data_IF_387787740480
#
_entry.id   IF_387787740480
#
_cell.length_a   1.000
_cell.length_b   1.000
_cell.length_c   1.000
_cell.angle_alpha   90.00
_cell.angle_beta   90.00
_cell.angle_gamma   90.00
#
_symmetry.space_group_name_H-M   'P 1'
#
loop_
_entity.id
_entity.type
_entity.pdbx_description
1 polymer ?
#
# COMPACT_ATOMS: atom_id res chain seq x y z
N UNK A 1 24.23 -2.92 0.56
CA UNK A 1 24.49 -2.45 -0.39
C UNK A 1 25.35 -3.38 -1.25
N UNK A 2 26.25 -4.39 -0.87
CA UNK A 2 26.98 -5.39 -1.72
C UNK A 2 25.56 -6.18 -2.39
N UNK A 3 25.24 -6.67 -1.26
CA UNK A 3 23.76 -7.75 -2.22
C UNK A 3 22.67 -7.03 -2.97
N UNK A 4 23.12 -5.85 -3.05
CA UNK A 4 22.04 -5.25 -3.63
C UNK A 4 22.81 -5.16 -4.88
N UNK A 5 24.04 -4.46 -5.12
CA UNK A 5 25.17 -4.65 -6.30
C UNK A 5 24.69 -6.34 -7.07
N UNK A 6 25.20 -7.58 -6.28
CA UNK A 6 25.25 -8.57 -7.06
C UNK A 6 23.88 -8.85 -7.50
N UNK A 7 22.51 -8.04 -7.20
CA UNK A 7 21.31 -8.74 -7.64
C UNK A 7 21.67 -7.95 -8.75
N UNK A 8 21.51 -6.57 -8.71
CA UNK A 8 21.22 -6.03 -9.92
C UNK A 8 22.32 -6.14 -11.23
N UNK A 9 24.00 -6.86 -10.73
CA UNK A 9 24.59 -7.50 -12.02
C UNK A 9 24.04 -8.93 -12.50
N UNK A 10 23.32 -9.81 -11.49
CA UNK A 10 22.61 -10.85 -11.89
C UNK A 10 22.08 -10.88 -13.05
N UNK A 11 20.70 -9.59 -12.52
CA UNK A 11 19.40 -9.46 -13.32
C UNK A 11 20.39 -8.58 -14.70
N UNK A 12 20.99 -8.28 -14.47
CA UNK A 12 21.96 -7.23 -16.27
C UNK A 12 22.07 -9.00 -17.05
N UNK A 13 23.59 -9.48 -16.21
CA UNK A 13 23.60 -10.85 -16.98
C UNK A 13 22.68 -11.86 -17.71
N UNK A 14 21.21 -11.73 -16.81
CA UNK A 14 20.75 -12.82 -17.06
C UNK A 14 19.78 -12.16 -18.62
N UNK A 15 19.53 -10.91 -18.54
CA UNK A 15 19.02 -9.99 -19.69
C UNK A 15 19.71 -9.93 -20.63
N UNK A 16 21.26 -9.86 -20.52
CA UNK A 16 22.04 -10.22 -21.88
C UNK A 16 21.92 -11.76 -22.38
N UNK A 17 22.15 -11.98 -21.56
CA UNK A 17 21.81 -13.50 -21.97
C UNK A 17 20.08 -13.91 -23.15
N UNK A 18 18.84 -13.64 -22.18
CA UNK A 18 17.52 -13.24 -22.65
C UNK A 18 17.48 -12.48 -24.14
N UNK A 19 18.21 -11.88 -24.06
CA UNK A 19 18.69 -10.75 -25.75
C UNK A 19 19.24 -11.36 -26.49
N UNK A 20 19.64 -12.60 -26.19
CA UNK A 20 20.70 -13.66 -27.11
C UNK A 20 19.74 -14.86 -28.07
N UNK A 21 18.88 -14.97 -27.07
CA UNK A 21 16.95 -15.89 -27.36
C UNK A 21 16.50 -15.49 -28.59
N UNK A 22 16.90 -16.22 -29.77
CA UNK A 22 15.62 -15.94 -30.91
C UNK A 22 13.96 -16.63 -30.28
N UNK A 23 12.77 -15.34 -30.69
CA UNK A 23 11.65 -15.74 -30.05
C UNK A 23 10.94 -16.06 -31.13
N UNK A 24 11.41 -15.87 -32.29
CA UNK A 24 9.96 -16.63 -32.99
C UNK A 24 10.32 -17.95 -33.35
N UNK A 25 11.02 -18.70 -32.83
CA UNK A 25 10.88 -20.13 -32.32
C UNK A 25 10.17 -21.01 -31.38
N UNK A 26 10.03 -19.80 -30.61
CA UNK A 26 9.17 -20.28 -28.97
C UNK A 26 7.86 -20.73 -29.49
N UNK A 27 7.45 -22.11 -29.22
CA UNK A 27 6.08 -22.44 -29.57
C UNK A 27 5.80 -22.41 -27.98
N UNK A 28 6.26 -23.06 -27.35
CA UNK A 28 5.68 -23.17 -25.64
C UNK A 28 5.25 -21.45 -25.16
N UNK A 29 4.40 -21.34 -24.55
CA UNK A 29 3.61 -19.87 -24.29
C UNK A 29 4.56 -20.04 -22.96
N UNK A 30 4.61 -20.91 -22.01
CA UNK A 30 5.01 -20.34 -20.73
C UNK A 30 5.99 -19.92 -20.66
N UNK A 31 7.50 -20.84 -21.85
CA UNK A 31 8.65 -20.34 -22.03
C UNK A 31 8.83 -18.70 -22.21
N UNK A 32 8.22 -18.47 -23.56
CA UNK A 32 7.84 -17.29 -24.21
C UNK A 32 7.60 -16.51 -23.53
N UNK A 33 6.52 -16.33 -22.21
CA UNK A 33 5.98 -15.36 -21.06
C UNK A 33 7.37 -14.98 -20.15
N UNK A 34 8.24 -16.44 -19.88
CA UNK A 34 9.43 -16.09 -19.07
C UNK A 34 10.27 -15.08 -19.94
N UNK A 35 10.64 -15.51 -20.78
CA UNK A 35 11.96 -14.72 -21.72
C UNK A 35 11.42 -13.81 -22.38
N UNK A 36 9.98 -13.35 -22.32
CA UNK A 36 9.43 -11.92 -21.88
C UNK A 36 9.43 -10.95 -20.86
N UNK A 37 8.72 -11.52 -19.94
CA UNK A 37 9.67 -11.14 -18.40
C UNK A 37 10.99 -10.79 -18.36
N UNK A 38 12.01 -11.34 -18.19
CA UNK A 38 13.29 -11.92 -18.20
C UNK A 38 13.86 -10.42 -19.54
N UNK A 39 13.55 -10.37 -20.35
CA UNK A 39 13.88 -9.16 -20.97
C UNK A 39 13.59 -7.72 -20.66
N UNK A 40 12.82 -7.44 -19.66
CA UNK A 40 12.57 -5.89 -19.51
C UNK A 40 13.86 -6.17 -17.67
N UNK A 41 14.56 -5.32 -17.70
CA UNK A 41 15.63 -5.05 -16.70
C UNK A 41 14.76 -3.82 -15.98
N UNK A 42 14.46 -3.24 -16.44
CA UNK A 42 13.65 -1.91 -16.01
C UNK A 42 14.80 -1.12 -15.62
N UNK A 43 14.98 -0.10 -14.48
CA UNK A 43 16.06 0.92 -14.87
C UNK A 43 17.29 0.65 -14.31
N UNK A 44 17.73 -0.64 -14.58
CA UNK A 44 19.39 -1.11 -14.31
C UNK A 44 19.65 -1.31 -16.04
N UNK A 45 18.63 -0.95 -17.19
CA UNK A 45 18.60 -0.76 -18.27
C UNK A 45 19.59 0.72 -18.74
N UNK A 46 20.00 1.55 -18.05
CA UNK A 46 20.51 2.94 -17.91
C UNK A 46 21.89 2.54 -17.59
N UNK A 47 22.54 3.40 -18.20
CA UNK A 47 23.89 3.50 -18.04
C UNK A 47 24.38 3.31 -16.70
N UNK A 48 25.42 3.11 -15.93
CA UNK A 48 26.02 2.94 -14.52
C UNK A 48 26.26 4.65 -14.06
N UNK A 49 26.79 5.40 -14.56
CA UNK A 49 26.06 6.78 -13.83
C UNK A 49 24.45 7.18 -13.75
N UNK A 50 23.84 7.02 -14.79
CA UNK A 50 22.73 7.29 -14.87
C UNK A 50 21.42 6.63 -13.98
N UNK A 51 21.94 5.50 -13.34
CA UNK A 51 21.07 4.18 -12.72
C UNK A 51 21.59 4.71 -11.36
N UNK A 52 23.06 5.47 -10.90
CA UNK A 52 23.53 5.94 -9.86
C UNK A 52 22.60 7.25 -9.20
N UNK A 53 22.37 8.25 -10.64
CA UNK A 53 21.74 9.20 -10.00
C UNK A 53 20.14 8.80 -9.91
N UNK A 54 19.67 7.67 -10.76
CA UNK A 54 18.15 7.62 -10.56
C UNK A 54 17.91 6.55 -8.78
N UNK A 55 18.92 5.68 -8.77
CA UNK A 55 18.88 5.52 -6.86
C UNK A 55 19.33 7.10 -6.31
N UNK A 56 20.13 7.54 -6.62
CA UNK A 56 20.24 8.94 -5.58
C UNK A 56 18.70 9.86 -5.37
N UNK A 57 18.48 10.12 -6.35
CA UNK A 57 17.18 11.00 -6.35
C UNK A 57 15.88 10.43 -5.40
N UNK A 58 15.68 9.08 -5.62
CA UNK A 58 14.84 8.05 -4.90
C UNK A 58 15.34 8.31 -3.82
N UNK A 59 16.24 7.51 -3.14
CA UNK A 59 16.76 8.51 -1.98
C UNK A 59 16.21 8.94 -1.43
N UNK A 60 17.12 10.32 -2.15
CA UNK A 60 16.94 12.05 -1.48
C UNK A 60 15.24 12.19 -1.58
N UNK A 61 14.51 11.91 -2.16
CA UNK A 61 13.16 11.61 -1.93
C UNK A 61 12.15 10.86 -0.87
N UNK A 62 12.66 9.86 -0.44
CA UNK A 62 12.04 8.85 0.67
C UNK A 62 12.90 10.07 1.70
N UNK A 63 14.36 10.60 1.75
CA UNK A 63 14.79 11.19 3.04
C UNK A 63 13.99 12.49 3.35
N UNK A 64 13.60 13.17 2.08
CA UNK A 64 12.54 13.95 2.65
C UNK A 64 11.56 13.98 3.16
N UNK A 65 10.84 12.93 2.67
CA UNK A 65 9.39 12.27 3.41
C UNK A 65 9.52 11.85 4.51
N UNK A 66 10.44 10.91 4.42
CA UNK A 66 10.87 10.54 5.84
C UNK A 66 10.88 11.10 7.47
N UNK A 67 11.72 12.03 6.93
CA UNK A 67 12.37 13.05 8.08
C UNK A 67 11.60 14.62 7.80
N UNK A 68 10.25 14.70 7.22
CA UNK A 68 9.75 16.05 7.04
C UNK A 68 8.92 15.86 8.54
N UNK A 69 8.56 16.98 9.43
CA UNK A 69 8.46 17.41 10.31
C UNK A 69 7.51 18.44 10.50
N UNK A 70 6.45 18.91 10.92
CA UNK A 70 5.76 20.03 11.22
C UNK A 70 5.77 20.35 12.57
N UNK A 71 5.29 21.95 12.75
CA UNK A 71 5.09 22.04 13.93
C UNK A 71 3.51 22.25 14.62
N UNK A 72 3.16 21.78 15.60
CA UNK A 72 2.35 21.83 16.30
C UNK A 72 1.14 23.50 15.87
N UNK A 73 -0.24 23.55 15.95
CA UNK A 73 -0.55 24.68 15.55
C UNK A 73 -0.77 25.38 16.83
N UNK A 74 -1.18 24.76 17.84
CA UNK A 74 -1.29 25.42 19.31
C UNK A 74 -0.09 25.50 20.02
N UNK A 75 0.81 25.19 19.55
CA UNK A 75 1.94 25.08 20.10
C UNK A 75 3.20 25.29 19.32
N UNK A 76 3.55 26.58 18.88
CA UNK A 76 4.14 26.80 17.31
C UNK A 76 5.93 26.31 17.59
N UNK A 77 6.25 26.26 19.26
CA UNK A 77 7.57 25.55 19.60
C UNK A 77 7.64 24.29 19.75
N UNK A 78 6.45 23.19 19.57
CA UNK A 78 6.52 22.19 19.64
C UNK A 78 6.51 21.67 18.44
N UNK A 79 7.51 21.54 17.50
CA UNK A 79 7.92 20.70 16.47
C UNK A 79 8.53 19.38 16.56
N UNK A 80 8.59 19.08 15.12
CA UNK A 80 9.28 17.22 15.26
C UNK A 80 8.14 16.13 14.98
N UNK A 81 6.68 16.96 14.78
CA UNK A 81 5.73 15.69 14.83
C UNK A 81 5.88 15.59 12.98
N UNK A 82 5.81 13.92 12.98
CA UNK A 82 6.28 12.90 11.87
C UNK A 82 4.90 13.02 11.21
N UNK A 83 4.53 12.23 10.28
CA UNK A 83 3.46 11.77 9.27
C UNK A 83 2.88 10.47 10.21
N UNK A 84 3.61 10.02 10.73
CA UNK A 84 3.24 8.83 11.27
C UNK A 84 4.09 8.61 12.64
N UNK A 85 3.45 8.76 14.20
CA UNK A 85 2.05 8.75 14.18
C UNK A 85 1.10 9.99 13.75
N UNK A 86 2.04 11.01 14.59
CA UNK A 86 1.44 12.02 15.29
C UNK A 86 0.41 13.11 13.88
N UNK A 87 0.99 13.30 12.63
CA UNK A 87 -0.14 14.15 11.88
C UNK A 87 -0.82 13.33 11.21
N UNK A 88 -1.26 11.80 10.91
CA UNK A 88 -2.59 11.02 11.02
C UNK A 88 -3.31 11.04 11.80
N UNK A 89 -2.75 11.25 12.94
CA UNK A 89 -3.71 11.05 14.07
C UNK A 89 -4.48 12.54 14.11
N UNK A 90 -3.76 13.47 13.60
CA UNK A 90 -4.59 14.82 13.69
C UNK A 90 -5.50 14.84 12.74
N UNK A 91 -5.23 14.80 11.37
CA UNK A 91 -5.87 14.61 10.14
C UNK A 91 -7.37 13.94 10.59
N UNK A 92 -7.18 12.48 11.07
CA UNK A 92 -8.20 11.86 11.31
C UNK A 92 -9.18 12.01 12.59
N UNK A 93 -8.33 12.96 13.72
CA UNK A 93 -8.84 13.00 15.05
C UNK A 93 -9.19 14.75 15.16
N UNK A 94 -8.70 15.33 14.80
CA UNK A 94 -9.25 16.67 14.82
C UNK A 94 -10.04 16.96 14.10
N UNK A 95 -11.35 18.07 14.50
CA UNK A 95 -12.46 19.36 14.09
C UNK A 95 -11.91 20.64 14.10
N UNK A 96 -11.14 20.96 14.52
CA UNK A 96 -10.49 22.79 14.10
C UNK A 96 -10.26 22.45 12.76
N UNK A 97 -11.04 23.35 12.27
CA UNK A 97 -10.85 24.00 10.39
C UNK A 97 -9.03 24.18 10.46
N UNK A 98 -8.78 24.99 11.47
CA UNK A 98 -7.60 25.87 11.32
C UNK A 98 -6.43 25.26 11.56
N UNK A 99 -6.36 24.21 12.64
CA UNK A 99 -5.20 23.23 12.66
C UNK A 99 -5.09 21.82 11.45
N UNK A 100 -6.45 21.91 10.97
CA UNK A 100 -6.14 20.58 9.69
C UNK A 100 -5.78 21.31 8.64
N UNK A 101 -6.47 22.78 8.56
CA UNK A 101 -5.46 23.42 7.23
C UNK A 101 -4.21 23.74 7.48
N UNK A 102 -3.43 24.18 9.05
CA UNK A 102 -2.35 24.02 8.95
C UNK A 102 -1.15 22.79 8.83
N UNK A 103 -1.63 21.73 9.25
CA UNK A 103 -1.36 20.77 9.35
C UNK A 103 -0.88 19.88 7.61
N UNK A 104 -1.84 20.39 6.82
CA UNK A 104 -2.24 20.05 5.58
C UNK A 104 -1.37 20.36 4.39
N UNK A 105 -1.08 21.90 5.24
CA UNK A 105 0.01 23.10 4.17
C UNK A 105 0.97 22.98 4.51
N UNK A 106 1.76 23.09 5.72
CA UNK A 106 3.03 22.63 5.96
C UNK A 106 3.52 21.48 5.57
N UNK A 107 2.38 20.15 6.08
CA UNK A 107 3.44 19.13 5.72
C UNK A 107 3.71 18.82 3.33
N UNK A 108 2.54 20.05 2.93
CA UNK A 108 2.97 20.05 1.29
C UNK A 108 4.01 20.94 0.97
N UNK A 109 4.16 22.00 1.98
CA UNK A 109 5.25 22.42 2.21
C UNK A 109 6.76 22.19 2.57
N UNK A 110 6.36 21.85 3.53
CA UNK A 110 7.43 20.37 3.58
C UNK A 110 8.35 19.23 3.44
N UNK A 111 7.12 18.91 2.44
CA UNK A 111 7.96 17.70 1.07
C UNK A 111 7.57 18.64 0.02
N UNK A 112 6.28 18.67 -0.35
CA UNK A 112 5.91 18.70 -2.26
C UNK A 112 6.77 19.84 -2.31
N UNK A 113 7.14 20.63 -1.95
CA UNK A 113 8.18 22.28 -2.37
C UNK A 113 9.73 21.83 -2.79
N UNK A 114 9.85 20.42 -1.69
CA UNK A 114 11.31 19.96 -1.59
C UNK A 114 11.63 19.07 -2.73
N UNK A 115 10.29 18.31 -3.04
CA UNK A 115 11.01 17.15 -3.72
C UNK A 115 10.63 17.57 -5.32
N UNK A 116 9.81 18.30 -5.22
CA UNK A 116 9.48 19.10 -6.79
C UNK A 116 10.67 18.82 -7.94
N UNK A 117 12.13 19.29 -7.71
CA UNK A 117 12.97 19.72 -8.72
C UNK A 117 13.57 17.75 -9.27
N UNK A 118 13.34 17.13 -7.73
CA UNK A 118 13.64 15.44 -7.81
C UNK A 118 12.98 14.93 -8.83
N UNK A 119 11.51 15.20 -8.66
CA UNK A 119 10.84 14.14 -9.45
C UNK A 119 10.31 14.45 -10.37
N UNK A 120 11.25 16.28 -11.42
CA UNK A 120 11.10 16.21 -12.38
C UNK A 120 11.98 15.48 -13.31
N UNK A 121 13.52 15.00 -12.58
CA UNK A 121 14.56 14.50 -12.97
C UNK A 121 14.28 13.39 -13.00
N UNK A 122 13.50 12.86 -11.84
CA UNK A 122 13.29 11.41 -12.13
C UNK A 122 12.04 10.60 -13.23
N UNK A 123 11.33 11.61 -13.66
CA UNK A 123 10.52 11.49 -14.93
C UNK A 123 11.26 11.52 -15.94
N UNK A 124 11.93 12.08 -15.90
CA UNK A 124 13.23 12.19 -17.01
C UNK A 124 13.93 10.70 -17.31
N UNK A 125 14.70 10.86 -16.30
CA UNK A 125 15.67 8.78 -16.22
C UNK A 125 14.45 8.10 -16.12
N UNK A 126 13.27 8.06 -15.43
CA UNK A 126 11.92 7.00 -15.51
C UNK A 126 12.02 6.85 -17.28
N UNK A 127 11.43 8.07 -17.76
CA UNK A 127 11.33 7.65 -19.71
C UNK A 127 12.34 7.23 -20.28
N UNK A 128 13.45 7.80 -20.06
CA UNK A 128 15.12 7.08 -20.51
C UNK A 128 15.07 5.32 -20.35
N UNK A 129 15.09 5.04 -19.00
CA UNK A 129 14.69 3.61 -19.03
C UNK A 129 13.80 3.00 -19.55
N UNK A 130 12.98 3.56 -19.98
CA UNK A 130 11.66 2.89 -20.11
C UNK A 130 11.62 2.51 -21.86
N UNK A 131 12.55 3.49 -22.35
CA UNK A 131 12.78 3.69 -23.66
C UNK A 131 13.68 2.84 -24.00
N UNK A 132 14.87 2.43 -23.37
CA UNK A 132 16.32 1.28 -23.11
C UNK A 132 15.56 -0.22 -23.19
N UNK A 133 14.51 0.08 -22.52
CA UNK A 133 13.36 -1.23 -22.22
C UNK A 133 12.80 -1.61 -23.72
N UNK A 134 12.58 -0.66 -24.77
CA UNK A 134 11.82 -0.65 -25.62
C UNK A 134 10.20 -0.33 -25.37
N UNK A 135 10.02 0.64 -24.83
CA UNK A 135 8.76 1.34 -24.36
C UNK A 135 8.74 2.89 -24.66
N UNK A 136 7.87 3.18 -25.43
CA UNK A 136 7.31 4.22 -25.49
C UNK A 136 7.74 5.49 -24.52
N UNK A 137 7.11 5.53 -23.06
CA UNK A 137 7.80 5.72 -22.12
C UNK A 137 7.39 5.24 -20.82
N UNK A 138 7.67 5.47 -19.91
CA UNK A 138 7.01 5.43 -18.19
C UNK A 138 5.74 4.57 -17.98
N UNK A 139 4.85 5.35 -18.50
CA UNK A 139 3.56 5.10 -18.62
C UNK A 139 3.06 3.23 -19.13
N UNK A 140 3.66 3.10 -20.10
CA UNK A 140 3.53 2.23 -21.35
C UNK A 140 4.65 0.54 -20.60
N UNK A 141 5.61 1.42 -20.10
CA UNK A 141 6.45 0.16 -18.92
C UNK A 141 5.51 -0.25 -17.66
N UNK A 142 5.31 0.39 -16.85
CA UNK A 142 4.24 0.31 -15.96
C UNK A 142 3.11 -0.19 -16.24
N UNK A 143 2.37 -0.09 -17.25
CA UNK A 143 1.05 -0.46 -17.94
C UNK A 143 1.38 -2.48 -18.46
N UNK A 144 3.17 -3.02 -18.66
CA UNK A 144 3.64 -3.56 -19.42
C UNK A 144 3.18 -4.86 -18.27
N UNK A 145 3.05 -4.89 -16.67
CA UNK A 145 2.42 -6.41 -16.16
C UNK A 145 1.06 -6.45 -16.69
N UNK A 146 0.22 -5.76 -16.86
CA UNK A 146 -1.10 -5.90 -17.06
C UNK A 146 -1.50 -7.02 -18.15
N UNK A 147 -0.38 -6.68 -19.02
CA UNK A 147 -0.44 -7.42 -20.44
C UNK A 147 -1.88 -7.38 -21.19
N UNK A 148 -2.50 -5.98 -20.59
CA UNK A 148 -3.37 -4.98 -21.81
C UNK A 148 -3.40 -4.07 -22.90
N UNK A 149 -4.01 -4.07 -24.10
CA UNK A 149 -3.70 -2.68 -24.79
C UNK A 149 -4.46 -1.84 -24.36
N UNK A 150 -5.71 -2.00 -23.61
CA UNK A 150 -6.47 -0.71 -23.78
C UNK A 150 -6.88 -0.19 -21.92
N UNK A 151 -5.88 -0.32 -21.17
CA UNK A 151 -5.63 -0.06 -19.91
C UNK A 151 -6.68 1.37 -19.61
N UNK A 152 -6.43 2.22 -20.11
CA UNK A 152 -6.70 3.36 -19.85
C UNK A 152 -8.45 3.40 -20.07
N UNK A 153 -8.84 2.92 -21.04
CA UNK A 153 -10.41 2.75 -21.51
C UNK A 153 -11.01 1.73 -20.68
N UNK A 154 -10.33 0.64 -20.20
CA UNK A 154 -10.76 0.00 -19.43
C UNK A 154 -11.24 0.48 -17.52
N UNK A 155 -10.30 1.55 -17.40
CA UNK A 155 -10.30 2.16 -16.25
C UNK A 155 -11.19 3.18 -16.32
N UNK A 156 -11.75 3.92 -17.58
CA UNK A 156 -12.46 5.09 -17.43
C UNK A 156 -13.90 4.33 -17.58
N UNK A 157 -14.32 2.96 -18.53
CA UNK A 157 -15.17 2.19 -18.06
C UNK A 157 -15.46 1.99 -16.93
N UNK A 158 -14.58 1.39 -16.14
CA UNK A 158 -15.52 1.09 -14.35
C UNK A 158 -15.39 2.29 -14.03
N UNK A 159 -14.68 3.08 -13.75
CA UNK A 159 -15.04 4.81 -13.28
C UNK A 159 -16.26 4.84 -13.34
N UNK A 160 -16.75 5.27 -14.96
CA UNK A 160 -18.29 5.87 -14.67
C UNK A 160 -19.20 4.91 -14.50
N UNK A 161 -18.78 3.64 -13.99
CA UNK A 161 -20.14 2.54 -13.30
C UNK A 161 -20.05 2.97 -11.67
N UNK A 162 -19.28 3.27 -11.16
CA UNK A 162 -18.89 3.63 -9.99
C UNK A 162 -19.08 5.41 -9.80
N UNK A 163 -18.78 5.94 -10.68
CA UNK A 163 -19.26 7.81 -10.32
C UNK A 163 -20.87 7.69 -10.03
N UNK A 164 -21.56 7.28 -10.48
CA UNK A 164 -22.98 7.69 -10.05
C UNK A 164 -23.42 7.17 -7.85
N UNK A 165 -22.54 6.27 -7.68
CA UNK A 165 -22.27 6.19 -6.63
C UNK A 165 -21.27 7.12 -5.75
N UNK A 166 -20.34 7.14 -6.10
CA UNK A 166 -19.35 8.28 -5.63
C UNK A 166 -19.99 9.81 -5.75
N UNK A 167 -20.76 9.98 -6.70
CA UNK A 167 -21.11 11.47 -6.45
C UNK A 167 -22.82 11.78 -5.13
N UNK A 168 -23.20 10.64 -5.17
CA UNK A 168 -24.22 10.31 -3.74
C UNK A 168 -23.62 10.79 -2.55
N UNK A 169 -22.54 9.56 -2.68
CA UNK A 169 -21.85 9.29 -1.14
C UNK A 169 -20.80 11.06 -0.93
N UNK A 170 -20.31 11.55 -1.88
CA UNK A 170 -19.87 13.00 -1.77
C UNK A 170 -20.90 14.02 -1.71
N UNK A 171 -21.77 14.15 -2.31
CA UNK A 171 -23.25 14.82 -2.11
C UNK A 171 -23.30 14.87 -0.36
N UNK A 172 -23.76 13.57 0.16
CA UNK A 172 -24.04 13.29 1.27
C UNK A 172 -22.94 14.19 2.11
N UNK A 173 -21.34 13.44 2.26
CA UNK A 173 -20.65 13.83 2.80
C UNK A 173 -20.31 15.30 3.15
N UNK A 174 -20.57 15.96 1.85
CA UNK A 174 -20.13 17.16 1.47
C UNK A 174 -21.76 18.24 2.49
N UNK A 175 -23.11 17.24 2.35
CA UNK A 175 -23.63 17.94 3.15
C UNK A 175 -23.74 17.96 4.86
N UNK A 176 -23.06 16.82 4.92
CA UNK A 176 -22.59 16.54 6.69
C UNK A 176 -21.30 16.81 7.11
N UNK A 177 -20.42 17.31 6.23
CA UNK A 177 -19.73 18.30 7.12
C UNK A 177 -19.85 19.48 6.53
N UNK A 178 -20.78 19.92 5.93
CA UNK A 178 -21.49 21.31 6.01
C UNK A 178 -22.51 21.86 7.08
N UNK A 179 -22.80 20.66 7.68
CA UNK A 179 -23.77 20.75 9.42
C UNK A 179 -22.70 21.19 9.96
N UNK A 180 -21.79 20.24 10.07
CA UNK A 180 -20.86 20.73 10.91
C UNK A 180 -19.41 21.71 10.93
N UNK A 181 -19.60 21.93 10.11
CA UNK A 181 -18.01 23.63 9.39
C UNK A 181 -19.14 24.82 9.64
N UNK A 182 -20.33 24.81 8.38
CA UNK A 182 -20.58 25.44 8.62
C UNK A 182 -21.27 26.41 7.22
N UNK A 183 -21.73 27.01 6.70
CA UNK A 183 -22.41 27.64 5.27
C UNK A 183 -21.00 28.60 4.82
N UNK A 184 -20.10 29.36 5.37
CA UNK A 184 -19.34 29.79 5.17
C UNK A 184 -17.96 29.20 4.59
N UNK A 185 -17.73 28.10 5.22
CA UNK A 185 -16.26 27.21 5.01
C UNK A 185 -16.70 25.45 3.59
N UNK A 186 -18.07 25.67 3.70
CA UNK A 186 -18.58 24.95 2.67
C UNK A 186 -19.91 24.90 1.73
N UNK A 187 -19.66 25.50 0.50
CA UNK A 187 -20.74 25.22 -0.48
C UNK A 187 -21.36 24.14 -0.52
N UNK A 188 -22.83 24.48 -1.09
CA UNK A 188 -23.35 23.50 -1.49
C UNK A 188 -23.17 22.54 -2.77
N UNK A 189 -22.10 23.58 -3.53
CA UNK A 189 -22.39 23.29 -5.07
C UNK A 189 -20.32 23.06 -5.35
N UNK A 190 -19.57 23.67 -4.51
CA UNK A 190 -18.69 23.78 -4.79
C UNK A 190 -18.18 22.71 -4.46
N UNK A 191 -16.68 22.05 -4.90
CA UNK A 191 -15.64 20.34 -4.56
C UNK A 191 -15.56 20.97 -2.53
N UNK A 192 -15.47 19.46 -2.27
CA UNK A 192 -15.06 19.86 -0.56
C UNK A 192 -13.64 19.82 -0.45
N UNK A 193 -13.29 20.92 0.37
CA UNK A 193 -12.07 20.99 0.83
C UNK A 193 -10.83 19.84 1.16
N UNK A 194 -9.68 19.56 0.75
CA UNK A 194 -9.15 18.88 1.15
C UNK A 194 -8.72 18.77 2.29
N UNK A 195 -8.49 19.12 3.43
CA UNK A 195 -8.10 18.88 4.07
C UNK A 195 -8.81 18.71 5.52
N UNK A 196 -9.93 18.16 5.29
CA UNK A 196 -11.24 17.88 6.02
C UNK A 196 -11.88 16.93 5.81
N UNK A 197 -10.93 16.11 5.05
CA UNK A 197 -11.63 14.53 4.73
C UNK A 197 -11.31 13.38 5.88
N UNK A 198 -10.63 13.97 6.92
CA UNK A 198 -10.11 12.85 8.07
C UNK A 198 -8.96 11.95 7.44
N UNK A 199 -7.92 12.77 6.54
CA UNK A 199 -6.31 11.77 6.14
C UNK A 199 -5.62 13.00 5.49
N UNK A 200 -4.53 13.00 5.21
CA UNK A 200 -3.85 13.79 4.85
C UNK A 200 -3.77 13.97 3.29
N UNK A 201 -4.32 13.52 2.73
CA UNK A 201 -4.30 13.00 0.69
C UNK A 201 -5.82 13.21 0.77
N UNK A 202 -6.95 13.10 1.72
CA UNK A 202 -8.43 12.49 1.54
C UNK A 202 -8.85 11.15 0.64
N UNK A 203 -7.87 10.31 0.82
CA UNK A 203 -7.68 9.15 0.19
C UNK A 203 -8.47 8.34 0.39
N UNK A 204 -8.73 8.49 1.74
CA UNK A 204 -10.23 7.73 3.06
C UNK A 204 -10.49 8.19 3.64
N UNK A 205 -11.77 8.32 3.83
CA UNK A 205 -13.01 8.85 4.41
C UNK A 205 -13.32 8.52 5.74
N UNK A 206 -12.53 7.49 5.65
CA UNK A 206 -12.90 6.85 7.17
C UNK A 206 -12.58 7.40 8.63
N UNK A 207 -11.89 8.47 8.36
CA UNK A 207 -11.39 9.74 10.02
C UNK A 207 -12.84 10.48 10.06
N UNK A 208 -13.34 10.76 8.98
CA UNK A 208 -15.17 11.17 9.43
C UNK A 208 -16.29 10.86 9.55
N UNK A 209 -15.90 9.27 9.67
CA UNK A 209 -17.17 8.37 10.22
C UNK A 209 -17.32 8.96 11.25
N UNK A 210 -17.01 8.98 12.10
CA UNK A 210 -17.93 9.53 13.57
C UNK A 210 -19.47 10.47 13.32
N UNK A 211 -19.09 11.18 12.80
CA UNK A 211 -20.00 12.89 12.43
C UNK A 211 -20.78 12.72 10.58
N UNK A 212 -20.45 11.51 10.07
CA UNK A 212 -21.13 11.08 9.05
C UNK A 212 -22.13 9.82 9.06
N UNK A 213 -21.76 9.91 9.74
CA UNK A 213 -22.46 8.49 10.61
C UNK A 213 -24.23 8.82 10.08
N UNK A 214 -25.24 7.88 9.23
CA UNK A 214 -26.86 8.39 9.09
C UNK A 214 -27.72 7.96 9.76
N UNK A 215 -26.85 7.11 10.91
CA UNK A 215 -28.15 7.02 12.54
C UNK A 215 -27.60 7.61 13.30
N UNK A 216 -27.62 8.94 13.85
CA UNK A 216 -27.10 9.32 15.43
C UNK A 216 -27.37 8.45 16.09
N UNK A 217 -26.32 8.13 17.00
CA UNK A 217 -26.48 7.43 18.55
C UNK A 217 -26.41 5.56 18.55
N UNK A 218 -26.22 5.44 16.74
CA UNK A 218 -25.35 3.79 16.70
C UNK A 218 -24.00 3.93 16.67
N UNK A 219 -23.37 3.09 16.96
CA UNK A 219 -21.72 2.67 16.81
C UNK A 219 -21.43 1.61 15.77
N UNK A 220 -20.25 2.01 15.00
CA UNK A 220 -19.83 0.53 14.44
C UNK A 220 -19.58 0.06 15.64
N UNK A 221 -19.38 -1.65 15.12
CA UNK A 221 -18.84 -2.84 16.13
C UNK A 221 -17.37 -2.49 15.99
N UNK A 222 -16.90 -2.54 17.24
CA UNK A 222 -15.67 -2.56 17.94
C UNK A 222 -15.12 -3.77 18.26
N UNK A 223 -14.45 -4.42 18.12
CA UNK A 223 -13.85 -5.56 19.21
C UNK A 223 -13.01 -5.55 19.75
N UNK A 224 -12.54 -4.20 19.72
CA UNK A 224 -11.46 -4.26 20.80
C UNK A 224 -11.00 -4.73 21.92
N UNK A 225 -12.38 -3.81 22.62
CA UNK A 225 -12.36 -4.00 24.17
C UNK A 225 -12.90 -5.67 24.28
N UNK A 226 -13.55 -6.34 23.80
CA UNK A 226 -13.30 -7.59 23.77
C UNK A 226 -12.08 -8.95 23.57
N UNK A 227 -11.63 -8.24 22.91
CA UNK A 227 -10.27 -8.95 22.66
C UNK A 227 -9.54 -8.37 24.01
N UNK A 228 -9.41 -7.07 24.48
CA UNK A 228 -8.89 -6.93 25.41
C UNK A 228 -9.19 -8.11 26.78
N UNK A 229 -10.52 -7.69 26.83
CA UNK A 229 -10.98 -8.65 28.10
C UNK A 229 -10.75 -10.04 27.95
N UNK A 230 -10.64 -10.30 26.85
CA UNK A 230 -10.31 -12.04 26.41
C UNK A 230 -8.82 -12.01 26.96
N UNK A 231 -8.11 -11.28 26.75
CA UNK A 231 -6.64 -11.59 26.84
C UNK A 231 -6.07 -11.55 25.48
N UNK A 232 -6.19 -11.44 24.40
CA UNK A 232 -5.67 -11.63 22.77
C UNK A 232 -4.07 -11.38 23.17
N UNK A 233 -2.97 -11.84 22.50
CA UNK A 233 -1.98 -11.38 22.49
C UNK A 233 -2.01 -11.13 20.86
N UNK A 234 -0.80 -10.66 20.43
CA UNK A 234 -0.18 -10.21 18.69
C UNK A 234 -0.29 -12.11 17.98
N UNK A 235 0.37 -12.54 19.25
CA UNK A 235 0.22 -14.03 18.70
C UNK A 235 -0.75 -14.78 18.09
N UNK A 236 -2.10 -14.76 19.40
CA UNK A 236 -3.52 -14.91 18.95
C UNK A 236 -4.12 -14.33 17.97
N UNK A 237 -3.81 -13.17 17.36
CA UNK A 237 -4.35 -12.50 16.23
C UNK A 237 -3.99 -12.88 14.89
N UNK A 238 -2.67 -13.69 14.77
CA UNK A 238 -2.15 -14.15 13.80
C UNK A 238 -2.76 -15.62 13.53
N UNK A 239 -2.93 -16.41 15.06
CA UNK A 239 -3.17 -17.51 15.09
C UNK A 239 -4.49 -17.76 14.44
N UNK A 240 -5.45 -16.88 14.99
CA UNK A 240 -7.04 -16.36 14.63
C UNK A 240 -7.16 -16.53 12.56
N UNK A 241 -6.00 -16.03 12.41
CA UNK A 241 -5.98 -15.24 10.76
C UNK A 241 -5.65 -16.50 10.20
N UNK A 242 -4.85 -17.79 10.66
CA UNK A 242 -4.35 -19.05 10.15
C UNK A 242 -5.79 -19.65 10.21
N UNK A 243 -6.09 -19.88 11.64
CA UNK A 243 -7.57 -20.67 11.46
C UNK A 243 -8.42 -20.25 10.02
N UNK A 244 -9.14 -18.91 9.66
CA UNK A 244 -9.62 -18.52 9.06
C UNK A 244 -9.18 -18.78 8.09
N UNK A 245 -8.26 -19.15 7.40
CA UNK A 245 -7.43 -19.64 5.95
C UNK A 245 -7.10 -21.03 6.28
N UNK A 246 -7.60 -21.51 6.97
CA UNK A 246 -7.53 -23.54 7.54
C UNK A 246 -8.65 -23.52 7.14
N UNK A 247 -9.78 -23.13 7.30
CA UNK A 247 -11.31 -23.06 7.59
C UNK A 247 -11.79 -23.24 5.87
N UNK A 248 -11.04 -22.24 5.13
CA UNK A 248 -10.96 -22.55 3.97
C UNK A 248 -10.49 -23.40 3.20
N UNK A 249 -9.80 -24.55 3.41
CA UNK A 249 -9.07 -25.58 2.96
C UNK A 249 -7.84 -24.99 2.29
N UNK A 250 -7.08 -24.01 3.03
CA UNK A 250 -5.56 -23.27 2.83
C UNK A 250 -4.49 -23.49 3.89
N UNK A 251 -3.28 -23.47 3.19
CA UNK A 251 -2.00 -24.24 3.92
C UNK A 251 -2.39 -23.61 5.29
N UNK A 252 -1.66 -24.10 6.19
CA UNK A 252 -1.86 -23.83 7.52
C UNK A 252 0.16 -23.20 7.24
N UNK A 253 0.61 -22.19 7.94
CA UNK A 253 1.81 -21.22 7.76
C UNK A 253 3.12 -22.61 8.46
N UNK A 254 3.97 -22.26 7.66
CA UNK A 254 5.13 -23.05 8.26
C UNK A 254 5.67 -23.07 9.68
N UNK A 255 6.55 -23.77 10.28
CA UNK A 255 6.74 -23.95 11.49
C UNK A 255 7.83 -22.48 11.53
N UNK A 256 8.53 -22.60 10.44
CA UNK A 256 9.73 -21.39 10.56
C UNK A 256 8.91 -20.18 10.24
N UNK A 257 8.08 -19.44 9.78
CA UNK A 257 6.92 -18.75 9.83
C UNK A 257 6.69 -18.13 11.42
N UNK A 258 6.38 -19.29 11.80
CA UNK A 258 5.87 -18.66 13.52
C UNK A 258 7.50 -18.25 14.25
N UNK A 259 8.58 -18.89 14.13
CA UNK A 259 9.74 -18.94 14.42
C UNK A 259 10.42 -18.02 13.97
N UNK A 260 10.34 -17.23 12.66
CA UNK A 260 11.08 -16.25 12.11
C UNK A 260 10.31 -14.92 12.07
N UNK A 261 9.14 -14.82 11.99
CA UNK A 261 8.51 -13.25 12.08
C UNK A 261 8.99 -13.05 13.49
N UNK A 262 8.36 -11.27 12.84
CA UNK A 262 7.92 -10.15 13.94
C UNK A 262 6.71 -9.72 14.09
N UNK A 263 6.12 -10.49 14.70
CA UNK A 263 4.55 -10.27 15.19
C UNK A 263 4.18 -9.26 16.05
N UNK A 264 5.43 -8.89 16.57
CA UNK A 264 5.30 -7.75 17.72
C UNK A 264 6.66 -7.12 17.60
N UNK A 265 6.71 -5.66 18.15
CA UNK A 265 7.96 -4.85 18.65
C UNK A 265 8.65 -5.47 19.34
N UNK A 266 9.92 -5.80 18.95
CA UNK A 266 10.94 -6.70 19.86
C UNK A 266 11.17 -5.78 21.16
N UNK A 267 11.72 -6.06 21.90
CA UNK A 267 11.90 -5.49 23.21
C UNK A 267 13.29 -5.02 22.97
N UNK A 268 14.48 -5.71 22.65
CA UNK A 268 15.76 -5.42 22.31
C UNK A 268 16.06 -4.16 21.14
N UNK A 269 15.37 -3.82 20.59
CA UNK A 269 15.69 -3.23 19.06
C UNK A 269 14.13 -2.27 18.59
N UNK A 270 14.52 -1.27 18.82
CA UNK A 270 13.22 -0.51 17.67
C UNK A 270 13.45 -1.04 16.28
N UNK A 271 12.30 -1.80 15.29
CA UNK A 271 12.08 -1.49 13.95
C UNK A 271 10.95 -0.64 13.44
N UNK A 272 11.26 -0.48 12.22
CA UNK A 272 10.50 -0.23 11.26
C UNK A 272 8.84 -0.67 11.16
N UNK A 273 7.58 0.07 11.65
CA UNK A 273 6.57 -1.19 12.17
C UNK A 273 5.76 -0.67 11.44
N UNK A 274 6.10 -0.64 10.04
CA UNK A 274 4.67 -0.71 8.76
C UNK A 274 4.92 -2.43 8.46
N UNK A 275 3.67 -2.85 8.31
CA UNK A 275 3.27 -4.02 8.38
C UNK A 275 3.85 -4.30 7.03
N UNK A 276 4.11 -5.62 6.43
CA UNK A 276 5.04 -6.24 5.48
C UNK A 276 5.06 -7.48 5.66
N UNK A 277 4.49 -8.56 4.53
CA UNK A 277 4.77 -9.91 4.04
C UNK A 277 6.11 -10.08 3.30
N UNK A 278 6.70 -10.99 3.59
CA UNK A 278 8.13 -11.41 2.34
C UNK A 278 8.69 -12.93 2.17
N UNK A 279 8.75 -13.20 1.40
CA UNK A 279 8.89 -14.60 0.32
C UNK A 279 10.81 -13.86 -0.09
N UNK A 280 11.12 -14.89 1.11
CA UNK A 280 12.69 -15.47 0.89
C UNK A 280 13.19 -15.84 -0.53
N UNK A 281 12.15 -15.91 -1.46
CA UNK A 281 12.16 -16.99 -2.59
C UNK A 281 13.35 -18.19 -2.38
N UNK A 282 13.38 -18.55 -1.67
CA UNK A 282 13.80 -20.12 -0.80
C UNK A 282 12.95 -21.27 -1.24
N UNK A 283 11.31 -21.24 -1.40
CA UNK A 283 10.15 -22.01 -1.09
C UNK A 283 9.80 -22.42 0.09
N UNK A 284 10.56 -22.51 1.24
CA UNK A 284 10.32 -22.67 2.53
C UNK A 284 10.22 -21.54 3.76
N UNK A 285 10.72 -20.20 2.96
CA UNK A 285 11.27 -19.05 4.58
C UNK A 285 10.26 -17.96 3.94
N UNK A 286 9.12 -17.77 4.73
CA UNK A 286 7.98 -16.83 4.31
C UNK A 286 7.65 -16.05 5.70
N UNK A 287 8.21 -14.94 5.68
CA UNK A 287 7.79 -13.81 7.16
C UNK A 287 6.62 -12.97 7.19
N UNK A 288 6.24 -12.42 8.57
CA UNK A 288 5.22 -10.93 8.62
C UNK A 288 6.49 -10.21 9.21
N UNK A 289 6.81 -8.69 9.58
CA UNK A 289 7.40 -7.55 9.90
C UNK A 289 5.92 -6.92 10.06
N UNK A 290 5.44 -6.57 11.74
CA UNK A 290 4.50 -5.97 11.87
C UNK A 290 4.35 -5.36 13.54
N UNK A 291 4.41 -4.74 14.04
CA UNK A 291 4.33 -4.21 15.36
C UNK A 291 2.91 -4.09 15.77
N UNK A 292 2.17 -5.37 15.85
CA UNK A 292 0.86 -5.43 15.99
C UNK A 292 0.71 -5.66 17.98
N UNK A 293 -0.57 -4.19 17.51
CA UNK A 293 -1.58 -4.11 19.19
C UNK A 293 -2.55 -5.13 18.85
N UNK A 294 -3.25 -5.02 20.24
CA UNK A 294 -4.61 -5.88 20.16
C UNK A 294 -5.70 -4.99 20.07
N UNK A 295 -6.25 -4.97 18.87
CA UNK A 295 -7.36 -3.55 18.19
C UNK A 295 -7.81 -4.40 17.06
N UNK A 296 -8.71 -3.84 16.54
CA UNK A 296 -9.59 -4.72 15.71
C UNK A 296 -9.12 -4.29 14.15
N UNK A 297 -8.02 -2.81 14.34
CA UNK A 297 -7.70 -2.30 12.94
C UNK A 297 -6.19 -3.24 12.68
N UNK A 298 -5.42 -4.13 13.58
CA UNK A 298 -4.32 -4.59 13.26
C UNK A 298 -4.52 -6.34 13.19
N UNK A 299 -5.72 -6.43 13.94
CA UNK A 299 -6.44 -8.07 13.67
C UNK A 299 -7.00 -8.05 12.12
N UNK A 300 -7.32 -7.36 11.13
CA UNK A 300 -7.55 -7.08 9.99
C UNK A 300 -6.49 -6.65 9.27
N UNK A 301 -5.27 -6.13 9.63
CA UNK A 301 -4.24 -6.08 9.21
C UNK A 301 -3.19 -7.44 8.96
N UNK A 302 -3.67 -8.00 10.15
CA UNK A 302 -3.13 -9.28 10.55
C UNK A 302 -3.61 -10.06 9.51
N UNK A 303 -4.71 -10.54 8.83
CA UNK A 303 -5.66 -11.53 7.98
C UNK A 303 -4.79 -10.58 6.70
N UNK A 304 -5.00 -9.52 6.23
CA UNK A 304 -4.18 -8.80 5.26
C UNK A 304 -2.89 -9.22 4.69
N UNK A 305 -1.71 -9.50 5.60
CA UNK A 305 -0.58 -10.02 6.12
C UNK A 305 -0.66 -11.42 5.47
N UNK A 306 -1.46 -11.63 6.56
CA UNK A 306 -1.48 -13.25 5.96
C UNK A 306 -1.97 -14.21 4.61
N UNK A 307 -2.89 -13.32 4.24
CA UNK A 307 -3.16 -14.05 2.59
C UNK A 307 -2.44 -13.40 1.67
N UNK A 308 -0.90 -12.81 2.26
CA UNK A 308 0.34 -12.71 0.99
C UNK A 308 0.84 -13.88 1.57
N UNK A 309 0.80 -14.33 2.23
CA UNK A 309 2.02 -15.58 2.89
C UNK A 309 1.22 -16.69 1.89
N UNK A 310 -0.22 -16.51 2.26
CA UNK A 310 -0.79 -17.73 1.34
C UNK A 310 -0.65 -17.85 -0.42
N UNK A 311 -0.64 -16.68 -0.08
CA UNK A 311 -0.15 -16.03 -1.88
C UNK A 311 1.17 -16.80 -2.30
N UNK A 312 2.26 -16.57 -1.37
CA UNK A 312 3.52 -17.19 -1.61
C UNK A 312 3.31 -18.73 -1.48
N UNK A 313 2.74 -19.64 -0.77
CA UNK A 313 2.68 -20.83 -0.18
C UNK A 313 2.01 -21.27 -1.85
N UNK A 314 0.87 -20.89 -2.31
CA UNK A 314 -0.02 -21.01 -3.58
C UNK A 314 1.42 -21.27 -4.76
N UNK A 315 2.07 -19.99 -4.81
CA UNK A 315 2.63 -20.02 -6.27
C UNK A 315 4.57 -20.68 -5.99
N UNK A 316 4.59 -21.14 -4.74
CA UNK A 316 5.79 -21.25 -4.87
C UNK A 316 6.65 -23.16 -5.66
N UNK A 317 5.73 -22.97 -6.14
CA UNK A 317 6.26 -24.22 -7.38
C UNK A 317 6.49 -23.63 -8.43
N UNK A 318 5.83 -22.74 -8.76
CA UNK A 318 6.46 -21.74 -10.05
C UNK A 318 7.78 -21.04 -10.05
N UNK A 319 8.27 -21.28 -11.55
CA UNK A 319 9.49 -20.51 -11.81
C UNK A 319 9.26 -19.12 -11.52
N UNK A 320 10.46 -18.88 -10.56
CA UNK A 320 11.08 -17.49 -9.93
C UNK A 320 9.97 -16.27 -10.28
N UNK A 321 10.62 -16.21 -11.82
CA UNK A 321 9.35 -14.96 -12.27
C UNK A 321 8.16 -14.97 -12.95
N UNK A 322 7.38 -16.11 -12.45
CA UNK A 322 5.88 -16.08 -12.59
C UNK A 322 5.53 -16.30 -10.28
N UNK A 323 6.49 -15.99 -9.44
CA UNK A 323 6.37 -16.14 -8.11
C UNK A 323 6.17 -14.81 -8.09
N UNK A 324 4.97 -13.58 -8.63
CA UNK A 324 4.17 -12.33 -8.19
C UNK A 324 2.62 -12.83 -7.82
N UNK A 325 1.62 -11.68 -8.19
CA UNK A 325 0.55 -11.63 -8.50
C UNK A 325 -0.08 -11.31 -9.90
N UNK A 326 -0.82 -12.33 -10.34
CA UNK A 326 -1.10 -12.35 -12.01
C UNK A 326 -0.76 -10.83 -12.63
N UNK A 327 -1.33 -9.90 -11.79
CA UNK A 327 -1.33 -8.52 -12.01
C UNK A 327 -1.02 -7.44 -10.79
N UNK A 328 -0.22 -6.45 -10.55
CA UNK A 328 -0.08 -5.53 -9.41
C UNK A 328 -1.47 -5.45 -8.53
N UNK A 329 -2.74 -5.04 -9.84
CA UNK A 329 -4.06 -4.97 -9.21
C UNK A 329 -4.31 -6.46 -7.91
N UNK A 330 -4.34 -7.64 -8.87
CA UNK A 330 -4.64 -8.91 -8.46
C UNK A 330 -4.09 -9.20 -6.90
N UNK A 331 -2.55 -8.83 -6.80
CA UNK A 331 -2.40 -8.85 -5.69
C UNK A 331 -2.79 -7.93 -4.38
N UNK A 332 -3.26 -7.10 -5.02
CA UNK A 332 -3.85 -6.18 -3.63
C UNK A 332 -5.39 -6.41 -4.03
N UNK A 333 -5.97 -7.15 -4.46
CA UNK A 333 -7.23 -7.79 -4.48
C UNK A 333 -7.71 -8.58 -3.62
N UNK A 334 -7.00 -9.57 -4.07
CA UNK A 334 -6.95 -10.71 -3.48
C UNK A 334 -6.68 -10.65 -1.38
N UNK A 335 -6.18 -9.78 -0.99
CA UNK A 335 -5.66 -9.46 0.15
C UNK A 335 -6.18 -8.55 1.09
N UNK A 336 -7.28 -7.37 0.33
CA UNK A 336 -8.58 -7.06 0.65
C UNK A 336 -9.11 -7.68 0.76
N UNK A 337 -9.97 -8.53 -0.31
CA UNK A 337 -10.99 -9.73 0.09
C UNK A 337 -11.01 -10.43 1.35
N UNK A 338 -9.98 -10.68 1.73
CA UNK A 338 -9.91 -11.71 2.85
C UNK A 338 -10.01 -10.70 4.35
N UNK A 339 -9.48 -9.58 4.74
CA UNK A 339 -9.89 -8.49 5.44
C UNK A 339 -11.58 -8.16 5.40
N UNK A 340 -11.97 -8.50 4.19
CA UNK A 340 -13.62 -8.15 4.52
C UNK A 340 -14.23 -9.28 4.90
N UNK A 341 -14.01 -9.97 3.98
CA UNK A 341 -14.66 -11.19 4.48
C UNK A 341 -14.58 -11.73 5.68
N UNK A 342 -13.76 -11.77 6.03
CA UNK A 342 -13.66 -11.99 7.78
C UNK A 342 -14.66 -11.23 8.67
N UNK A 343 -15.09 -10.32 8.21
CA UNK A 343 -15.88 -9.34 9.12
C UNK A 343 -17.28 -9.87 8.69
N UNK A 344 -17.60 -10.51 7.43
CA UNK A 344 -18.95 -10.83 6.88
C UNK A 344 -19.23 -12.14 7.79
N UNK A 345 -18.29 -12.73 8.25
CA UNK A 345 -18.19 -14.09 8.91
C UNK A 345 -18.79 -14.14 10.55
N UNK A 346 -17.88 -12.92 10.75
CA UNK A 346 -18.38 -12.51 12.39
C UNK A 346 -19.40 -11.81 12.24
N UNK A 347 -19.64 -10.89 11.43
CA UNK A 347 -21.35 -10.46 11.90
C UNK A 347 -22.54 -11.60 11.66
N UNK A 348 -22.11 -12.53 10.79
CA UNK A 348 -23.03 -13.85 10.44
C UNK A 348 -23.25 -14.71 11.64
N UNK A 349 -22.11 -15.18 12.37
CA UNK A 349 -21.80 -15.82 13.67
C UNK A 349 -22.89 -15.37 14.90
N UNK A 350 -23.10 -13.99 14.58
CA UNK A 350 -23.33 -13.43 16.11
C UNK A 350 -24.94 -12.74 15.66
N UNK A 351 -25.44 -13.60 14.69
CA UNK A 351 -26.44 -13.15 14.08
C UNK A 351 -27.84 -14.32 13.90
N UNK A 352 -26.72 -15.46 14.74
CA UNK A 352 -27.40 -16.30 15.63
C UNK A 352 -27.59 -16.73 16.99
#
# INVERSE_FOLDING_TARGET
LDAQQRYTLFQRGLWEAAQQIPRGGLRDYATFRQLRLLSIIGPAALPPDQLDRYNRIINDMLAVYNTAEVCAYNEPFKCGLHLQPELQFIMSHSRDWDELQHIWTEWRRNTGRRVRDLYEQLVDLTNQAARLNNFTDASAYWMFPYETNNMRQEVDEVWEQIKPLYELLHAYVRRRLRESYGPERISRSAPIPAHILGDMWGQSWSGIVPFTLPYPGKTLVDVTPEMAQQGYTPLTIFQLAEEFFVSMNMSAMPHDFWALSALQQPTDRHIHCQPSAWDFCNKHDYRIKMCTHVDMKDLVTAHHEMAHIEYFLAYRNLPKVFRDGANPGKQITILKLFGVNFFSDICNENML
#
